data_IF_489937788760
#
_entry.id   IF_489937788760
#
_cell.length_a   1.000
_cell.length_b   1.000
_cell.length_c   1.000
_cell.angle_alpha   90.00
_cell.angle_beta   90.00
_cell.angle_gamma   90.00
#
_symmetry.space_group_name_H-M   'P 1'
#
loop_
_entity.id
_entity.type
_entity.pdbx_description
1 polymer ?
#
# COMPACT_ATOMS: atom_id res chain seq x y z
N UNK A 1 -43.54 -27.06 11.56
CA UNK A 1 -43.11 -26.62 12.99
C UNK A 1 -41.16 -26.21 12.87
N UNK A 2 -41.03 -25.32 12.95
CA UNK A 2 -39.71 -24.01 12.81
C UNK A 2 -39.49 -23.39 13.80
N UNK A 3 -38.67 -23.02 14.53
CA UNK A 3 -38.28 -22.24 15.76
C UNK A 3 -38.07 -20.48 14.73
N UNK A 4 -39.15 -19.46 15.44
CA UNK A 4 -38.63 -18.28 15.41
C UNK A 4 -37.43 -17.88 16.31
N UNK A 5 -36.46 -16.98 15.93
CA UNK A 5 -35.40 -16.62 17.19
C UNK A 5 -35.49 -14.83 17.03
N UNK A 6 -35.78 -14.80 18.10
CA UNK A 6 -35.92 -13.27 18.82
C UNK A 6 -34.44 -12.16 18.75
N UNK A 7 -34.60 -11.18 18.58
CA UNK A 7 -33.29 -10.38 18.75
C UNK A 7 -33.70 -9.21 20.03
N UNK A 8 -32.50 -9.49 20.50
CA UNK A 8 -33.09 -8.26 22.12
C UNK A 8 -32.91 -6.93 21.95
N UNK A 9 -32.83 -6.04 22.22
CA UNK A 9 -33.63 -4.39 22.05
C UNK A 9 -32.06 -3.72 23.08
N UNK A 10 -32.10 -2.49 21.31
CA UNK A 10 -31.11 -1.51 21.60
C UNK A 10 -31.05 -0.57 22.99
N UNK A 11 -30.04 -0.18 23.34
CA UNK A 11 -30.16 0.89 24.97
C UNK A 11 -29.79 2.08 24.13
N UNK A 12 -30.29 3.07 24.40
CA UNK A 12 -30.27 4.61 24.26
C UNK A 12 -29.21 5.05 25.31
N UNK A 13 -28.19 6.05 24.81
CA UNK A 13 -27.84 7.04 25.98
C UNK A 13 -27.48 8.33 25.20
N UNK A 14 -27.79 9.17 26.43
CA UNK A 14 -28.19 10.86 26.28
C UNK A 14 -27.08 11.31 26.01
N UNK A 15 -26.76 12.77 25.00
CA UNK A 15 -26.22 13.54 25.14
C UNK A 15 -26.44 14.19 26.39
N UNK A 16 -25.05 15.14 26.55
CA UNK A 16 -24.71 16.80 27.10
C UNK A 16 -24.47 17.51 25.90
N UNK A 17 -25.27 19.08 25.64
CA UNK A 17 -24.97 19.94 25.22
C UNK A 17 -23.75 20.60 25.38
N UNK A 18 -23.33 21.46 24.25
CA UNK A 18 -22.34 23.10 24.42
C UNK A 18 -22.39 24.06 25.15
N UNK A 19 -21.48 24.61 25.61
CA UNK A 19 -21.59 25.80 25.40
C UNK A 19 -20.13 26.32 25.11
N UNK A 20 -20.66 27.92 24.62
CA UNK A 20 -19.58 28.48 23.68
C UNK A 20 -19.03 29.68 24.37
N UNK A 21 -17.66 29.83 24.40
CA UNK A 21 -17.07 31.61 24.58
C UNK A 21 -16.47 32.03 23.43
N UNK A 22 -16.76 32.72 22.84
CA UNK A 22 -15.52 33.66 21.57
C UNK A 22 -14.93 34.33 22.55
N UNK A 23 -13.73 34.73 22.63
CA UNK A 23 -12.40 35.51 22.16
C UNK A 23 -11.24 35.96 21.52
N UNK A 24 -11.32 36.83 20.82
CA UNK A 24 -10.76 37.33 19.86
C UNK A 24 -9.23 38.30 20.05
N UNK A 25 -8.31 38.22 19.06
CA UNK A 25 -6.93 38.90 19.23
C UNK A 25 -6.02 38.94 19.53
N UNK A 26 -4.89 38.12 18.24
CA UNK A 26 -3.82 38.85 18.08
C UNK A 26 -2.66 39.19 18.58
N UNK A 27 -1.47 39.66 17.76
CA UNK A 27 0.21 39.18 17.96
C UNK A 27 0.85 39.37 18.53
N UNK A 28 2.20 39.06 18.75
CA UNK A 28 3.61 39.46 18.95
C UNK A 28 4.67 38.36 18.43
N UNK A 29 4.89 39.03 17.13
CA UNK A 29 6.41 38.85 16.90
C UNK A 29 7.81 38.04 18.00
N UNK A 30 8.77 37.55 17.34
CA UNK A 30 10.35 37.51 17.38
C UNK A 30 10.89 36.85 18.44
N UNK A 31 11.74 36.08 18.19
CA UNK A 31 13.35 36.13 18.06
C UNK A 31 13.62 34.60 18.60
N UNK A 32 14.89 34.41 17.49
CA UNK A 32 16.13 33.52 17.53
C UNK A 32 17.21 33.63 18.58
N UNK A 33 17.57 32.65 18.55
CA UNK A 33 18.86 32.20 18.50
C UNK A 33 19.48 31.01 20.02
N UNK A 34 20.51 30.26 19.84
CA UNK A 34 21.07 29.32 20.28
C UNK A 34 22.35 29.55 21.26
N UNK A 35 22.38 28.09 22.29
CA UNK A 35 23.02 27.93 23.16
C UNK A 35 23.62 26.69 23.23
N UNK A 36 25.12 25.98 22.69
CA UNK A 36 25.93 25.33 23.38
C UNK A 36 26.19 24.59 24.58
N UNK A 37 26.06 23.11 24.90
CA UNK A 37 27.07 22.54 25.42
C UNK A 37 27.20 23.13 26.72
N UNK A 38 26.95 21.91 27.63
CA UNK A 38 27.36 21.07 28.63
C UNK A 38 27.60 20.07 28.97
N UNK A 39 28.92 19.56 28.78
CA UNK A 39 29.67 18.43 29.07
C UNK A 39 29.64 18.00 30.56
N UNK A 40 29.66 16.86 30.87
CA UNK A 40 29.50 16.33 32.71
C UNK A 40 29.71 14.90 32.17
N UNK A 41 31.01 14.30 33.10
CA UNK A 41 31.49 12.82 32.43
C UNK A 41 31.08 12.01 33.62
N UNK A 42 30.08 11.25 34.10
CA UNK A 42 30.20 10.22 34.96
C UNK A 42 29.34 9.04 34.43
N UNK A 43 29.87 8.06 33.38
CA UNK A 43 29.01 6.58 33.70
C UNK A 43 29.45 5.57 32.33
N UNK A 44 31.05 5.25 32.34
CA UNK A 44 31.48 4.81 31.45
C UNK A 44 32.05 3.24 31.78
N UNK A 45 31.09 2.61 31.13
CA UNK A 45 31.16 1.24 31.53
C UNK A 45 30.01 0.17 31.01
N UNK A 46 29.23 1.17 29.82
CA UNK A 46 28.13 0.02 29.02
C UNK A 46 28.41 0.28 27.57
N UNK A 47 29.27 1.34 27.21
CA UNK A 47 29.07 2.01 26.25
C UNK A 47 29.47 1.67 24.32
N UNK A 48 30.18 0.18 24.96
CA UNK A 48 30.92 -0.63 24.04
C UNK A 48 30.13 -1.19 22.86
N UNK A 49 28.95 -1.76 23.35
CA UNK A 49 28.31 -2.18 22.86
C UNK A 49 27.27 -2.17 21.41
N UNK A 50 26.94 -0.82 21.31
CA UNK A 50 26.36 -0.51 19.59
C UNK A 50 26.78 0.63 19.28
N UNK A 51 28.03 -0.19 18.68
CA UNK A 51 28.76 -0.18 17.81
C UNK A 51 28.27 0.01 15.99
N UNK A 52 27.26 0.71 15.45
CA UNK A 52 27.07 0.56 14.09
C UNK A 52 27.68 -0.64 13.22
N UNK A 53 26.72 -1.44 12.42
CA UNK A 53 27.29 -2.25 11.83
C UNK A 53 28.44 -2.18 10.99
N UNK A 54 28.59 -1.07 10.11
CA UNK A 54 29.86 -0.55 9.15
C UNK A 54 30.95 -0.44 10.15
N UNK A 55 31.01 0.18 11.52
CA UNK A 55 32.55 0.01 12.36
C UNK A 55 32.99 -1.32 12.54
N UNK A 56 31.61 -2.18 12.81
CA UNK A 56 31.66 -3.57 13.05
C UNK A 56 32.66 -4.33 12.00
N UNK A 57 31.82 -4.10 10.78
CA UNK A 57 32.62 -4.31 9.53
C UNK A 57 33.67 -4.08 9.17
N UNK A 58 34.34 -3.01 9.45
CA UNK A 58 35.53 -2.57 8.93
C UNK A 58 36.31 -3.16 10.33
N UNK A 59 36.16 -3.39 11.57
CA UNK A 59 36.85 -4.12 12.38
C UNK A 59 36.96 -5.30 11.75
N UNK A 60 36.19 -6.05 11.43
CA UNK A 60 36.45 -7.53 11.01
C UNK A 60 37.70 -7.69 9.71
N UNK A 61 37.15 -6.87 8.56
CA UNK A 61 37.64 -6.90 7.71
C UNK A 61 39.39 -6.18 7.97
N UNK A 62 39.69 -5.37 9.44
CA UNK A 62 41.36 -5.28 10.26
C UNK A 62 41.65 -6.29 11.04
N UNK A 63 41.23 -7.41 11.41
CA UNK A 63 41.18 -8.91 11.64
C UNK A 63 42.31 -9.66 10.88
N UNK A 64 43.33 -10.15 11.30
CA UNK A 64 44.50 -10.82 10.97
C UNK A 64 43.80 -12.49 10.57
N UNK A 65 43.64 -12.70 8.98
CA UNK A 65 43.19 -14.03 9.18
C UNK A 65 44.41 -14.96 8.94
N UNK A 66 44.58 -16.19 10.20
CA UNK A 66 45.10 -16.95 10.04
C UNK A 66 46.09 -17.98 8.84
N UNK A 67 45.32 -17.70 7.68
CA UNK A 67 45.14 -17.98 6.53
C UNK A 67 46.54 -18.77 5.79
N UNK A 68 48.15 -17.62 6.20
CA UNK A 68 49.09 -18.11 6.03
C UNK A 68 49.84 -19.15 7.19
N UNK A 69 49.28 -19.00 8.24
CA UNK A 69 50.00 -19.84 9.75
C UNK A 69 49.24 -21.49 9.51
N UNK A 70 48.32 -21.28 8.67
CA UNK A 70 47.72 -22.69 8.81
C UNK A 70 47.73 -23.35 7.57
N UNK A 71 48.25 -22.97 6.63
CA UNK A 71 48.75 -23.15 4.95
C UNK A 71 50.31 -23.96 5.35
N UNK A 72 51.03 -22.67 5.80
CA UNK A 72 52.22 -23.11 6.34
C UNK A 72 52.67 -24.69 6.92
N UNK A 73 52.06 -24.63 8.22
CA UNK A 73 51.89 -26.05 8.99
C UNK A 73 51.18 -26.91 8.00
N UNK A 74 50.59 -26.74 7.25
CA UNK A 74 49.99 -27.78 6.27
C UNK A 74 50.91 -28.48 5.76
N UNK A 75 51.97 -27.27 4.84
CA UNK A 75 52.51 -27.22 3.90
C UNK A 75 53.55 -27.98 3.81
N UNK A 76 54.14 -27.87 5.28
CA UNK A 76 55.50 -28.21 6.10
C UNK A 76 55.40 -29.56 7.22
N UNK A 77 54.41 -29.46 7.16
CA UNK A 77 53.71 -31.23 8.02
C UNK A 77 54.70 -32.14 8.63
N UNK A 78 55.69 -32.69 7.64
CA UNK A 78 56.49 -33.67 7.43
C UNK A 78 57.74 -33.18 8.61
N UNK A 79 58.17 -32.21 8.14
CA UNK A 79 59.61 -31.93 8.54
C UNK A 79 59.55 -30.68 10.18
N UNK A 80 58.26 -30.36 10.61
CA UNK A 80 57.87 -29.56 11.54
C UNK A 80 57.37 -30.25 12.99
N UNK A 81 58.44 -30.35 14.05
CA UNK A 81 57.47 -31.09 15.38
C UNK A 81 56.42 -30.81 15.30
N UNK A 82 55.50 -32.09 16.10
CA UNK A 82 54.31 -31.93 16.59
C UNK A 82 54.07 -30.81 17.47
N UNK A 83 54.67 -30.37 18.17
CA UNK A 83 54.62 -29.46 19.15
C UNK A 83 54.67 -27.84 18.82
N UNK A 84 54.91 -27.85 17.70
CA UNK A 84 55.08 -26.36 16.98
C UNK A 84 53.94 -26.55 15.75
N UNK A 85 53.81 -27.70 15.64
CA UNK A 85 52.29 -27.66 14.92
C UNK A 85 51.22 -27.06 15.89
N UNK A 86 51.02 -27.75 17.05
CA UNK A 86 49.58 -27.68 17.69
C UNK A 86 49.90 -25.70 18.41
N UNK A 87 51.43 -25.44 18.40
CA UNK A 87 50.96 -24.31 18.63
C UNK A 87 50.47 -23.22 17.59
N UNK A 88 50.95 -23.50 16.68
CA UNK A 88 50.44 -23.06 15.37
C UNK A 88 49.24 -23.03 14.99
N UNK A 89 48.54 -24.52 15.30
CA UNK A 89 47.19 -24.63 15.70
C UNK A 89 46.56 -23.94 16.11
N UNK A 90 47.04 -23.92 17.86
CA UNK A 90 46.09 -23.03 18.79
C UNK A 90 46.27 -21.35 18.52
N UNK A 91 47.41 -20.83 17.88
CA UNK A 91 47.54 -19.76 17.36
C UNK A 91 46.31 -19.41 16.38
N UNK A 92 45.82 -20.01 15.43
CA UNK A 92 44.97 -20.03 14.48
C UNK A 92 43.81 -20.18 14.89
N UNK A 93 43.45 -21.12 15.81
CA UNK A 93 41.98 -21.46 16.28
C UNK A 93 41.79 -19.87 17.09
N UNK A 94 43.04 -19.58 17.73
CA UNK A 94 42.50 -18.09 18.97
C UNK A 94 42.59 -17.20 17.97
N UNK A 95 42.21 -16.59 17.00
CA UNK A 95 42.24 -15.62 15.75
C UNK A 95 41.46 -15.93 14.58
N UNK A 96 40.98 -17.07 14.43
CA UNK A 96 39.82 -17.71 13.99
C UNK A 96 38.56 -17.50 15.45
N UNK A 97 38.83 -17.80 16.09
CA UNK A 97 37.69 -17.28 17.34
C UNK A 97 37.23 -16.06 17.62
N UNK A 98 38.48 -15.38 17.38
CA UNK A 98 38.20 -13.62 17.71
C UNK A 98 37.20 -13.16 16.46
N UNK A 99 37.71 -13.52 15.11
CA UNK A 99 37.17 -13.64 14.33
C UNK A 99 35.45 -13.76 14.13
N UNK A 100 35.39 -14.84 14.41
CA UNK A 100 33.90 -15.33 14.48
C UNK A 100 33.29 -14.44 15.80
N UNK A 101 33.54 -14.00 16.97
CA UNK A 101 32.90 -13.13 18.27
C UNK A 101 32.89 -12.03 17.27
N UNK A 102 33.56 -11.58 16.42
CA UNK A 102 33.70 -9.91 15.82
C UNK A 102 33.03 -10.11 14.71
N UNK A 103 32.33 -10.99 13.97
CA UNK A 103 31.17 -11.81 13.17
C UNK A 103 30.33 -11.60 13.76
N UNK A 104 29.88 -12.13 15.26
CA UNK A 104 28.69 -12.59 15.70
C UNK A 104 27.84 -11.03 16.20
N UNK A 105 28.78 -10.35 16.54
CA UNK A 105 28.72 -8.90 17.08
C UNK A 105 28.57 -7.91 15.92
N UNK A 106 28.91 -8.53 14.87
CA UNK A 106 28.74 -7.49 13.62
C UNK A 106 27.28 -8.22 12.98
N UNK A 107 26.62 -9.05 12.69
CA UNK A 107 24.93 -9.87 12.03
C UNK A 107 24.40 -9.15 12.96
N UNK A 108 24.81 -9.50 14.70
CA UNK A 108 23.49 -8.55 15.30
C UNK A 108 23.52 -6.98 15.63
N UNK A 109 24.65 -6.81 15.29
CA UNK A 109 24.06 -5.10 14.82
C UNK A 109 23.45 -4.68 14.17
N UNK A 110 23.61 -5.58 12.75
CA UNK A 110 22.63 -5.65 11.67
C UNK A 110 21.87 -5.71 11.70
N UNK A 111 21.37 -7.28 12.40
CA UNK A 111 19.82 -7.67 13.33
C UNK A 111 19.07 -6.55 14.16
N UNK A 112 19.81 -5.56 14.73
CA UNK A 112 19.02 -4.60 15.52
C UNK A 112 18.82 -3.42 14.43
N UNK A 113 19.90 -3.26 13.11
CA UNK A 113 19.23 -2.24 12.72
C UNK A 113 18.32 -2.20 11.91
N UNK A 114 17.93 -3.82 11.35
CA UNK A 114 16.90 -4.33 10.85
C UNK A 114 15.66 -4.15 10.71
N UNK A 115 15.75 -4.03 12.35
CA UNK A 115 15.02 -4.42 13.45
C UNK A 115 14.32 -2.87 13.83
N UNK A 116 15.09 -1.75 13.89
CA UNK A 116 14.74 -0.25 14.16
C UNK A 116 14.38 0.42 13.13
N UNK A 117 15.54 0.45 12.09
CA UNK A 117 15.15 1.43 10.75
C UNK A 117 14.45 1.24 10.02
N UNK A 118 13.97 -0.08 10.04
CA UNK A 118 13.38 -0.51 8.85
C UNK A 118 14.19 -1.65 7.87
N UNK A 119 14.17 -1.43 6.38
CA UNK A 119 14.61 -2.29 5.30
C UNK A 119 16.05 -1.53 5.42
N UNK A 120 17.01 -1.25 5.58
CA UNK A 120 18.43 -1.15 5.85
C UNK A 120 18.91 -1.27 3.84
N UNK A 121 19.83 -0.21 3.62
CA UNK A 121 20.29 -0.64 2.72
C UNK A 121 21.09 -2.41 1.67
N UNK A 122 20.40 -3.40 0.93
CA UNK A 122 20.73 -4.18 0.88
C UNK A 122 22.07 -4.92 0.51
N UNK A 123 22.93 -3.53 0.23
CA UNK A 123 24.22 -3.66 0.24
C UNK A 123 25.03 -4.43 1.01
N UNK A 124 24.48 -4.08 2.45
CA UNK A 124 25.07 -4.42 3.89
C UNK A 124 24.63 -5.88 3.98
N UNK A 125 24.13 -6.28 3.89
CA UNK A 125 23.89 -7.75 4.39
C UNK A 125 24.77 -8.47 3.05
N UNK A 126 24.72 -7.92 1.71
CA UNK A 126 25.70 -8.70 0.47
C UNK A 126 27.41 -8.81 0.80
N UNK A 127 28.04 -7.37 1.84
CA UNK A 127 29.48 -7.45 1.86
C UNK A 127 29.41 -8.81 2.96
N UNK A 128 28.67 -8.42 4.07
CA UNK A 128 28.71 -9.53 5.06
C UNK A 128 28.77 -11.30 4.71
N UNK A 129 27.58 -11.63 3.65
CA UNK A 129 27.87 -13.05 2.85
C UNK A 129 29.11 -13.26 1.86
N UNK A 130 29.91 -11.81 1.58
CA UNK A 130 30.80 -12.31 0.82
C UNK A 130 32.23 -12.63 1.62
N UNK A 131 32.26 -11.66 2.71
CA UNK A 131 33.03 -11.88 3.71
C UNK A 131 33.26 -12.71 4.41
N UNK A 132 31.95 -13.65 4.48
CA UNK A 132 32.04 -15.21 5.42
C UNK A 132 32.34 -15.98 4.42
N UNK A 133 31.73 -16.37 2.91
CA UNK A 133 32.18 -17.20 1.82
C UNK A 133 33.47 -16.55 1.60
N UNK A 134 34.51 -15.82 1.45
CA UNK A 134 36.02 -15.90 2.09
C UNK A 134 36.66 -16.03 2.96
N UNK A 135 36.17 -16.34 4.36
CA UNK A 135 36.36 -17.14 5.60
C UNK A 135 36.50 -18.82 6.03
N UNK A 136 35.18 -18.80 4.66
CA UNK A 136 34.96 -20.26 4.93
C UNK A 136 36.53 -21.49 4.90
N UNK A 137 36.92 -21.10 3.87
CA UNK A 137 38.02 -22.06 3.63
C UNK A 137 39.31 -22.23 4.89
N UNK A 138 39.54 -20.86 5.52
CA UNK A 138 40.18 -21.26 6.58
C UNK A 138 39.47 -22.00 7.96
N UNK A 139 38.11 -21.79 7.98
CA UNK A 139 37.82 -23.21 9.00
C UNK A 139 37.71 -24.51 8.65
N UNK A 140 38.04 -24.51 6.72
CA UNK A 140 38.18 -25.81 6.04
C UNK A 140 39.45 -26.56 6.63
N UNK A 141 40.50 -25.75 5.98
CA UNK A 141 41.74 -25.84 6.70
C UNK A 141 42.27 -26.19 7.66
N UNK A 142 41.55 -25.22 8.73
CA UNK A 142 41.95 -25.97 10.08
C UNK A 142 41.65 -27.74 10.49
N UNK A 143 40.46 -27.64 10.13
CA UNK A 143 39.91 -28.94 10.11
C UNK A 143 40.47 -30.33 9.61
N UNK A 144 41.32 -29.75 8.19
CA UNK A 144 42.47 -30.63 7.76
C UNK A 144 43.63 -30.29 8.63
N UNK A 145 43.55 -29.77 8.96
CA UNK A 145 45.14 -29.45 10.64
C UNK A 145 45.11 -30.12 10.95
N UNK A 146 43.75 -30.20 11.76
CA UNK A 146 43.36 -30.72 12.78
C UNK A 146 43.33 -32.16 12.60
N UNK A 147 42.91 -33.02 11.54
CA UNK A 147 42.90 -34.53 11.18
C UNK A 147 44.62 -34.53 10.48
N UNK A 148 45.22 -34.16 10.33
CA UNK A 148 46.85 -34.38 10.03
C UNK A 148 47.30 -34.04 11.22
N UNK A 149 47.13 -33.65 12.36
CA UNK A 149 47.90 -33.78 14.08
C UNK A 149 47.57 -34.69 14.29
N UNK A 150 46.11 -35.39 14.63
CA UNK A 150 45.91 -36.20 14.86
C UNK A 150 46.35 -38.01 14.16
N UNK A 151 46.42 -37.82 13.12
CA UNK A 151 47.51 -38.60 12.32
C UNK A 151 48.74 -38.80 12.75
N UNK A 152 49.49 -37.57 12.89
CA UNK A 152 51.03 -37.93 13.24
C UNK A 152 51.20 -38.38 14.72
N UNK A 153 50.13 -37.73 15.72
CA UNK A 153 50.18 -38.41 16.99
C UNK A 153 49.69 -39.79 17.39
N UNK A 154 48.80 -40.68 16.24
CA UNK A 154 48.70 -41.73 15.97
C UNK A 154 49.94 -42.80 15.72
N UNK A 155 50.80 -41.64 14.50
CA UNK A 155 52.18 -43.03 14.22
C UNK A 155 52.89 -42.68 14.94
N UNK A 156 53.35 -41.84 15.83
CA UNK A 156 54.42 -41.00 16.59
C UNK A 156 54.67 -42.46 17.29
N UNK A 157 56.05 -43.02 17.75
CA UNK A 157 56.51 -44.06 18.71
C UNK A 157 56.18 -44.12 20.13
N UNK A 158 55.87 -44.98 20.88
CA UNK A 158 54.91 -45.03 22.38
C UNK A 158 55.92 -44.41 23.09
N UNK A 159 57.12 -43.68 23.04
CA UNK A 159 57.89 -43.24 24.56
C UNK A 159 57.47 -41.22 23.65
N UNK A 160 57.27 -41.09 22.85
CA UNK A 160 56.64 -39.94 22.49
C UNK A 160 55.11 -40.02 23.08
N UNK A 161 54.52 -40.52 22.66
CA UNK A 161 53.34 -40.89 22.99
C UNK A 161 52.40 -40.82 24.29
N UNK A 162 53.28 -40.81 25.21
CA UNK A 162 53.32 -41.04 27.03
C UNK A 162 53.65 -40.04 27.21
N UNK A 163 54.59 -39.01 26.43
CA UNK A 163 54.65 -37.49 26.87
C UNK A 163 53.35 -36.46 26.47
N UNK A 164 53.13 -37.02 25.10
CA UNK A 164 52.15 -36.12 24.24
C UNK A 164 50.79 -36.46 24.77
N UNK A 165 50.33 -38.07 25.76
CA UNK A 165 49.19 -38.02 26.00
C UNK A 165 48.82 -37.18 27.53
N UNK A 166 49.96 -36.46 27.77
CA UNK A 166 50.37 -36.09 29.16
C UNK A 166 49.95 -33.96 28.62
N UNK A 167 49.53 -34.44 27.78
CA UNK A 167 49.77 -32.56 27.06
C UNK A 167 48.12 -32.46 27.16
N UNK A 168 47.28 -33.50 26.76
CA UNK A 168 45.50 -33.22 26.73
C UNK A 168 45.51 -33.08 25.15
N UNK A 169 46.38 -33.13 24.32
CA UNK A 169 46.67 -32.77 22.52
C UNK A 169 44.99 -32.77 22.06
N UNK A 170 44.99 -34.24 22.14
CA UNK A 170 43.66 -34.80 21.23
C UNK A 170 42.72 -33.85 21.52
N UNK A 171 42.15 -33.98 23.06
CA UNK A 171 40.98 -33.02 23.72
C UNK A 171 40.67 -31.98 23.33
N UNK A 172 41.91 -31.43 23.01
CA UNK A 172 42.24 -29.61 23.24
C UNK A 172 41.42 -29.40 21.96
N UNK A 173 42.12 -30.47 20.96
CA UNK A 173 42.05 -30.11 19.46
C UNK A 173 40.26 -30.10 18.98
N UNK A 174 40.07 -31.51 19.70
CA UNK A 174 38.60 -32.23 19.01
C UNK A 174 37.81 -30.50 20.06
N UNK A 175 38.05 -30.36 21.22
CA UNK A 175 36.86 -29.28 21.87
C UNK A 175 36.99 -27.89 21.27
N UNK A 176 38.30 -27.91 20.72
CA UNK A 176 38.71 -26.50 19.89
C UNK A 176 37.95 -26.17 18.70
N UNK A 177 38.49 -27.62 18.25
CA UNK A 177 37.20 -27.22 16.14
C UNK A 177 35.95 -27.39 16.39
N UNK A 178 35.52 -28.21 17.42
CA UNK A 178 33.89 -28.42 17.72
C UNK A 178 33.42 -27.09 18.05
N UNK A 179 33.87 -26.30 19.15
CA UNK A 179 33.78 -24.69 19.53
C UNK A 179 33.81 -23.90 18.19
N UNK A 180 34.73 -23.87 17.00
CA UNK A 180 34.54 -23.30 16.14
C UNK A 180 33.56 -23.49 15.19
N UNK A 181 33.14 -25.32 14.59
CA UNK A 181 32.31 -25.03 14.00
C UNK A 181 30.81 -24.98 14.47
N UNK A 182 30.68 -24.83 15.65
CA UNK A 182 29.29 -24.82 16.38
C UNK A 182 29.11 -22.86 15.82
N UNK A 183 30.21 -21.99 16.06
CA UNK A 183 30.40 -20.73 16.17
C UNK A 183 30.01 -20.26 15.42
N UNK A 184 30.54 -21.39 14.31
CA UNK A 184 30.06 -20.84 12.75
C UNK A 184 29.01 -21.30 12.11
N UNK A 185 28.13 -22.34 12.71
CA UNK A 185 26.96 -22.41 12.46
C UNK A 185 25.76 -21.69 13.06
N UNK A 186 26.42 -21.45 13.76
CA UNK A 186 25.56 -20.22 14.89
C UNK A 186 25.08 -19.21 14.15
N UNK A 187 26.50 -18.43 13.67
CA UNK A 187 27.07 -17.18 13.11
C UNK A 187 26.05 -17.57 11.43
N UNK A 188 25.93 -18.21 10.90
CA UNK A 188 25.23 -18.80 9.67
C UNK A 188 23.75 -18.87 9.36
N UNK A 189 23.47 -19.17 10.74
CA UNK A 189 21.94 -19.39 11.04
C UNK A 189 21.62 -18.27 11.50
N UNK A 190 22.18 -17.44 12.23
CA UNK A 190 22.17 -15.83 12.77
C UNK A 190 21.88 -15.07 11.05
N UNK A 191 22.96 -15.02 10.14
CA UNK A 191 22.85 -14.77 9.06
C UNK A 191 21.44 -14.66 8.43
N UNK A 192 21.51 -16.06 7.88
CA UNK A 192 20.34 -16.62 7.37
C UNK A 192 18.73 -16.01 8.22
N UNK A 193 18.68 -15.93 9.25
CA UNK A 193 17.54 -15.61 9.92
C UNK A 193 17.49 -13.49 9.24
N UNK A 194 18.57 -13.08 9.43
CA UNK A 194 18.53 -11.74 9.37
C UNK A 194 18.29 -11.00 7.82
N UNK A 195 18.90 -12.31 6.82
CA UNK A 195 18.78 -12.23 5.56
C UNK A 195 16.68 -12.47 5.26
N UNK A 196 16.21 -13.38 5.97
CA UNK A 196 14.42 -13.60 5.82
C UNK A 196 14.22 -11.98 7.07
N UNK A 197 14.43 -11.49 7.46
CA UNK A 197 13.96 -10.28 8.25
C UNK A 197 13.97 -9.32 7.38
N UNK A 198 15.41 -9.25 7.05
CA UNK A 198 15.50 -8.13 6.11
C UNK A 198 14.47 -8.10 4.59
N UNK A 199 14.81 -9.83 4.51
CA UNK A 199 13.23 -9.64 2.95
C UNK A 199 12.00 -9.39 3.04
N UNK A 200 11.33 -9.94 4.66
CA UNK A 200 10.27 -9.52 5.09
C UNK A 200 9.99 -8.03 5.23
N UNK A 201 11.03 -7.15 5.94
CA UNK A 201 10.85 -6.31 5.81
C UNK A 201 10.51 -5.30 4.84
N UNK A 202 11.55 -5.44 3.73
CA UNK A 202 11.29 -5.02 2.45
C UNK A 202 10.26 -5.12 1.48
N UNK A 203 9.41 -6.35 2.06
CA UNK A 203 8.17 -6.69 1.71
C UNK A 203 7.23 -5.75 1.74
N UNK A 204 7.34 -5.67 3.06
CA UNK A 204 6.25 -4.85 3.82
C UNK A 204 6.27 -3.56 3.55
N UNK A 205 7.38 -2.83 3.09
CA UNK A 205 8.24 -1.62 2.62
C UNK A 205 7.21 -1.38 1.56
N UNK A 206 7.18 -2.07 0.50
CA UNK A 206 6.72 -2.22 -1.06
C UNK A 206 5.32 -1.96 -0.46
N UNK A 207 5.02 -3.10 -0.16
CA UNK A 207 3.13 -3.41 0.24
C UNK A 207 2.75 -1.75 0.58
N UNK A 208 3.01 -1.13 1.64
CA UNK A 208 3.20 0.35 2.32
C UNK A 208 3.06 1.19 1.11
N UNK A 209 4.09 1.13 0.51
CA UNK A 209 4.31 2.41 -0.51
C UNK A 209 2.93 2.09 -1.42
N UNK A 210 2.67 0.71 -1.92
CA UNK A 210 1.40 0.49 -2.98
C UNK A 210 0.73 0.96 -2.22
N UNK A 211 -0.15 0.57 -0.70
CA UNK A 211 -1.29 0.86 -0.19
C UNK A 211 -1.28 2.40 -0.37
N UNK A 212 -0.32 2.97 -0.13
CA UNK A 212 -0.44 4.66 -0.06
C UNK A 212 -0.60 5.45 -1.55
N UNK A 213 -0.36 4.44 -2.35
CA UNK A 213 -0.61 4.65 -3.86
C UNK A 213 -1.58 4.63 -4.36
N UNK A 214 -2.43 3.69 -3.51
CA UNK A 214 -3.50 3.26 -4.08
C UNK A 214 -4.87 4.02 -3.21
N UNK A 215 -4.03 4.54 -2.66
CA UNK A 215 -5.30 5.49 -1.24
C UNK A 215 -4.84 7.09 -2.27
N UNK A 216 -3.73 7.60 -2.69
CA UNK A 216 -3.88 8.70 -3.59
C UNK A 216 -4.91 8.31 -4.89
N UNK A 217 -5.01 7.44 -5.38
CA UNK A 217 -5.61 7.22 -6.33
C UNK A 217 -7.15 7.21 -6.04
N UNK A 218 -7.18 6.30 -4.85
CA UNK A 218 -9.11 6.35 -4.55
C UNK A 218 -9.10 8.21 -3.91
N UNK A 219 -8.82 9.23 -3.46
CA UNK A 219 -8.65 10.37 -3.27
C UNK A 219 -8.74 10.94 -4.92
N UNK A 220 -7.58 11.35 -5.62
CA UNK A 220 -7.93 11.62 -7.02
C UNK A 220 -9.42 11.50 -7.42
N UNK A 221 -10.06 10.04 -7.30
CA UNK A 221 -11.15 9.58 -8.22
C UNK A 221 -12.31 9.97 -7.28
N UNK A 222 -12.28 10.29 -5.94
CA UNK A 222 -13.17 11.08 -5.41
C UNK A 222 -13.67 12.53 -5.66
N UNK A 223 -12.29 13.33 -5.84
CA UNK A 223 -12.18 14.28 -6.08
C UNK A 223 -12.65 14.71 -7.61
N UNK A 224 -12.52 13.18 -8.95
CA UNK A 224 -13.31 13.76 -9.87
C UNK A 224 -14.50 13.61 -9.95
N UNK A 225 -15.46 12.71 -8.91
CA UNK A 225 -16.87 12.47 -8.56
C UNK A 225 -17.01 13.63 -7.64
N UNK A 226 -16.73 14.56 -7.38
CA UNK A 226 -17.19 15.66 -6.35
C UNK A 226 -16.79 16.63 -7.73
N UNK A 227 -15.79 16.71 -8.43
CA UNK A 227 -16.07 18.13 -9.48
C UNK A 227 -17.11 17.76 -10.75
N UNK A 228 -17.50 16.43 -11.08
CA UNK A 228 -18.91 15.91 -11.42
C UNK A 228 -20.10 16.23 -11.01
N UNK A 229 -20.26 16.09 -9.92
CA UNK A 229 -21.25 16.33 -8.72
C UNK A 229 -21.82 17.99 -8.94
N UNK A 230 -20.73 18.65 -8.13
CA UNK A 230 -20.51 20.31 -8.67
C UNK A 230 -21.01 20.56 -9.86
N UNK A 231 -20.25 20.43 -10.91
CA UNK A 231 -20.79 20.93 -12.52
C UNK A 231 -22.43 20.43 -12.90
N UNK A 232 -22.86 19.11 -12.19
CA UNK A 232 -23.87 18.91 -12.53
C UNK A 232 -24.89 19.57 -11.75
N UNK A 233 -24.63 19.82 -10.43
CA UNK A 233 -25.68 21.21 -9.68
C UNK A 233 -25.49 22.07 -9.71
N UNK A 234 -24.64 23.03 -10.74
CA UNK A 234 -24.33 24.22 -11.40
C UNK A 234 -25.55 24.08 -12.29
N UNK A 235 -25.62 22.93 -13.07
CA UNK A 235 -26.30 23.41 -14.18
C UNK A 235 -28.04 23.53 -13.96
N UNK A 236 -28.22 22.73 -12.66
CA UNK A 236 -29.39 22.67 -12.01
C UNK A 236 -30.41 24.25 -11.43
N UNK A 237 -29.04 24.38 -10.66
CA UNK A 237 -29.25 25.95 -10.02
C UNK A 237 -29.37 26.95 -10.59
N UNK A 238 -29.76 27.42 -12.15
CA UNK A 238 -29.96 28.42 -12.41
C UNK A 238 -31.60 28.19 -13.09
N UNK A 239 -31.94 27.68 -13.37
CA UNK A 239 -33.30 27.17 -13.41
C UNK A 239 -34.76 27.23 -12.43
N UNK A 240 -34.69 27.46 -11.02
CA UNK A 240 -35.84 28.00 -9.97
C UNK A 240 -36.32 28.79 -10.28
N UNK A 241 -35.87 30.21 -10.74
CA UNK A 241 -36.00 31.79 -11.14
C UNK A 241 -37.17 31.64 -12.39
N UNK A 242 -38.26 31.89 -12.09
CA UNK A 242 -39.56 32.30 -13.20
C UNK A 242 -39.27 32.26 -14.93
N UNK A 243 -40.04 31.76 -15.25
CA UNK A 243 -40.53 31.40 -16.59
C UNK A 243 -39.51 31.26 -17.86
N UNK A 244 -39.86 30.35 -18.42
CA UNK A 244 -39.15 29.58 -19.81
C UNK A 244 -39.36 30.56 -20.84
N UNK A 245 -37.80 31.58 -20.82
CA UNK A 245 -37.79 32.19 -22.56
C UNK A 245 -36.85 31.49 -23.49
N UNK A 246 -37.75 30.56 -24.16
CA UNK A 246 -37.57 30.11 -25.24
C UNK A 246 -36.40 30.02 -26.33
N UNK A 247 -35.36 30.67 -25.99
CA UNK A 247 -34.34 30.85 -27.32
C UNK A 247 -33.29 31.71 -26.94
N UNK A 248 -31.92 30.18 -27.23
CA UNK A 248 -30.88 30.47 -27.26
C UNK A 248 -29.21 29.79 -26.35
N UNK A 249 -29.28 29.57 -25.52
CA UNK A 249 -28.74 28.93 -24.93
C UNK A 249 -28.20 27.27 -25.22
N UNK A 250 -28.43 26.45 -26.08
CA UNK A 250 -29.08 25.03 -26.22
C UNK A 250 -26.91 24.44 -26.71
N UNK A 251 -26.63 25.71 -27.39
CA UNK A 251 -25.16 24.95 -27.38
C UNK A 251 -24.09 25.23 -26.16
N UNK A 252 -24.34 25.87 -25.34
CA UNK A 252 -23.50 25.58 -24.38
C UNK A 252 -23.75 24.63 -23.44
N UNK A 253 -24.77 24.28 -22.98
CA UNK A 253 -25.49 23.30 -22.18
C UNK A 253 -25.18 21.96 -22.65
N UNK A 254 -25.25 21.66 -23.97
CA UNK A 254 -24.30 20.21 -24.16
C UNK A 254 -23.20 19.97 -24.45
N UNK A 255 -22.48 20.62 -24.48
CA UNK A 255 -20.99 20.70 -24.51
C UNK A 255 -20.64 20.45 -23.08
N UNK A 256 -21.01 21.28 -22.11
CA UNK A 256 -20.83 20.34 -20.47
C UNK A 256 -21.52 19.62 -20.07
N UNK A 257 -22.39 18.84 -20.41
CA UNK A 257 -22.85 17.31 -20.47
C UNK A 257 -22.22 16.73 -21.15
N UNK A 258 -21.53 16.94 -22.42
CA UNK A 258 -20.74 16.20 -23.32
C UNK A 258 -19.61 15.85 -22.04
N UNK A 259 -18.70 16.57 -21.66
CA UNK A 259 -17.51 16.70 -20.59
C UNK A 259 -18.01 16.12 -19.29
N UNK A 260 -18.74 16.09 -18.97
CA UNK A 260 -19.67 15.53 -17.78
C UNK A 260 -19.96 13.78 -17.82
N UNK A 261 -20.15 13.86 -18.71
CA UNK A 261 -20.43 12.31 -19.50
C UNK A 261 -18.32 11.43 -19.83
N UNK A 262 -17.62 12.47 -20.21
CA UNK A 262 -16.43 11.83 -20.47
C UNK A 262 -15.43 11.66 -19.15
N UNK A 263 -15.64 13.10 -17.74
CA UNK A 263 -15.44 12.80 -16.79
C UNK A 263 -15.91 11.65 -16.23
N UNK A 264 -16.96 11.26 -16.34
CA UNK A 264 -17.50 9.82 -15.23
C UNK A 264 -16.88 8.29 -16.08
N UNK A 265 -16.71 8.29 -17.58
CA UNK A 265 -16.54 7.60 -18.31
C UNK A 265 -14.82 7.33 -18.17
N UNK A 266 -14.37 8.36 -17.73
CA UNK A 266 -13.02 8.30 -17.05
C UNK A 266 -12.25 7.79 -15.56
N UNK A 267 -13.68 8.36 -14.69
CA UNK A 267 -13.64 8.25 -13.55
C UNK A 267 -13.67 6.37 -13.65
N UNK A 268 -14.69 5.85 -14.28
CA UNK A 268 -15.31 4.16 -14.28
C UNK A 268 -14.40 3.48 -14.92
N UNK A 269 -13.31 3.89 -15.51
CA UNK A 269 -12.38 3.08 -16.49
C UNK A 269 -11.09 3.55 -15.29
N UNK A 270 -11.25 4.24 -14.69
CA UNK A 270 -9.90 4.31 -13.25
C UNK A 270 -10.08 3.58 -11.94
N UNK A 271 -11.57 3.49 -12.01
CA UNK A 271 -11.73 2.52 -11.19
C UNK A 271 -11.85 0.87 -11.75
N UNK A 272 -11.65 0.43 -12.56
CA UNK A 272 -11.43 -0.89 -12.92
C UNK A 272 -10.41 -1.11 -12.83
N UNK A 273 -9.29 -0.36 -13.48
CA UNK A 273 -8.08 -0.51 -12.80
C UNK A 273 -7.38 -0.63 -11.21
N UNK A 274 -8.46 0.07 -10.54
CA UNK A 274 -8.07 0.18 -9.32
C UNK A 274 -8.63 -1.48 -8.21
N UNK A 275 -9.83 -2.00 -9.14
CA UNK A 275 -10.33 -3.24 -8.72
C UNK A 275 -9.05 -4.15 -8.68
N UNK A 276 -8.44 -4.51 -9.73
CA UNK A 276 -7.09 -5.23 -10.04
C UNK A 276 -6.03 -5.28 -9.55
N UNK A 277 -5.77 -3.97 -8.66
CA UNK A 277 -4.86 -3.26 -7.90
C UNK A 277 -4.37 -3.61 -6.68
N UNK A 278 -6.48 -3.36 -5.76
CA UNK A 278 -7.02 -4.13 -4.82
C UNK A 278 -6.81 -5.50 -4.30
N UNK A 279 -7.06 -6.32 -5.31
CA UNK A 279 -6.85 -7.29 -5.82
C UNK A 279 -5.86 -8.30 -5.42
N UNK A 280 -4.91 -7.43 -6.26
CA UNK A 280 -2.92 -8.08 -5.96
C UNK A 280 -2.86 -7.38 -4.75
N UNK A 281 -2.94 -6.30 -4.39
CA UNK A 281 -3.00 -6.39 -2.94
C UNK A 281 -3.49 -6.96 -1.67
N UNK A 282 -4.76 -7.59 -1.67
CA UNK A 282 -5.13 -8.11 -0.95
C UNK A 282 -4.14 -9.96 -1.07
N UNK A 283 -4.34 -10.40 -2.28
CA UNK A 283 -3.64 -11.71 -2.24
C UNK A 283 -1.95 -11.86 -1.81
N UNK A 284 -1.36 -10.70 -1.45
CA UNK A 284 -0.33 -10.11 -1.46
C UNK A 284 -0.23 -10.09 0.03
N UNK A 285 -1.08 -9.52 0.55
CA UNK A 285 -1.19 -9.08 2.03
C UNK A 285 -1.72 -10.26 2.64
N UNK A 286 -2.50 -11.12 2.10
CA UNK A 286 -2.64 -12.48 2.65
C UNK A 286 -1.94 -13.72 2.71
N UNK A 287 -0.43 -13.40 1.51
CA UNK A 287 0.02 -14.37 1.29
C UNK A 287 1.25 -14.34 1.68
N UNK A 288 1.33 -13.32 3.20
CA UNK A 288 2.57 -12.61 4.10
C UNK A 288 2.66 -13.86 5.23
N UNK A 289 3.90 -14.47 5.55
CA UNK A 289 4.12 -15.36 6.55
C UNK A 289 3.59 -14.67 7.38
N UNK A 290 2.42 -15.81 8.37
CA UNK A 290 2.23 -15.34 9.70
C UNK A 290 2.75 -15.64 10.73
N UNK A 291 4.34 -15.34 10.77
CA UNK A 291 5.33 -15.82 11.66
C UNK A 291 5.27 -15.18 12.93
N UNK A 292 5.82 -15.82 13.72
CA UNK A 292 5.58 -15.76 15.38
C UNK A 292 6.32 -14.77 16.19
N UNK A 293 6.29 -14.10 17.01
CA UNK A 293 7.04 -13.50 18.25
C UNK A 293 8.61 -13.21 17.92
N UNK A 294 8.11 -11.51 17.55
CA UNK A 294 9.47 -10.95 18.91
C UNK A 294 9.93 -9.40 18.28
N UNK A 295 9.74 -9.25 17.52
CA UNK A 295 10.36 -8.23 17.40
C UNK A 295 9.58 -7.16 16.03
N UNK A 296 8.75 -7.56 15.40
CA UNK A 296 8.58 -6.73 14.02
C UNK A 296 6.81 -6.60 14.22
N UNK A 297 6.39 -6.66 15.23
CA UNK A 297 4.75 -6.40 15.75
C UNK A 297 4.49 -4.84 15.24
N UNK A 298 5.01 -3.44 15.56
CA UNK A 298 4.75 -2.70 15.52
C UNK A 298 4.40 -2.25 13.90
N UNK A 299 5.57 -2.86 13.03
CA UNK A 299 5.64 -2.54 11.29
C UNK A 299 4.53 -3.81 11.07
N UNK A 300 4.13 -5.04 11.37
CA UNK A 300 3.22 -5.66 11.18
C UNK A 300 1.59 -5.09 11.64
N UNK A 301 1.52 -4.55 12.65
CA UNK A 301 0.21 -3.91 13.06
C UNK A 301 -0.11 -2.35 12.29
N UNK A 302 0.91 -1.35 11.94
CA UNK A 302 1.03 -0.30 10.95
C UNK A 302 0.70 -0.92 9.93
N UNK A 303 1.11 -1.93 9.15
CA UNK A 303 0.59 -2.11 7.90
C UNK A 303 -0.74 -2.89 8.03
N UNK A 304 -0.70 -3.70 8.56
CA UNK A 304 -2.54 -4.05 9.02
C UNK A 304 -3.25 -3.07 9.25
N UNK A 305 -3.02 -1.79 9.81
CA UNK A 305 -3.90 -0.91 9.69
C UNK A 305 -3.94 0.32 8.36
N UNK A 306 -2.81 0.04 7.89
CA UNK A 306 -2.97 1.13 6.76
C UNK A 306 -3.83 0.30 5.38
N UNK A 307 -4.01 -1.45 5.25
CA UNK A 307 -4.90 -2.49 4.60
C UNK A 307 -5.91 -2.12 5.03
N UNK A 308 -6.30 -1.87 6.34
CA UNK A 308 -7.54 -1.29 6.60
C UNK A 308 -8.24 -0.33 6.10
N UNK A 309 -7.52 0.82 6.05
CA UNK A 309 -7.75 1.49 5.56
C UNK A 309 -8.04 2.21 4.11
N UNK A 310 -6.88 1.38 3.70
CA UNK A 310 -7.52 0.90 1.81
C UNK A 310 -8.96 0.47 1.48
N UNK A 311 -9.41 -0.60 2.78
CA UNK A 311 -9.86 -1.25 2.42
C UNK A 311 -12.05 -0.28 2.45
N UNK A 312 -11.70 0.48 4.20
CA UNK A 312 -12.81 1.23 4.33
C UNK A 312 -12.97 1.89 2.96
N UNK A 313 -11.65 3.03 2.69
CA UNK A 313 -11.77 3.46 1.68
C UNK A 313 -12.31 3.46 0.41
N UNK A 314 -12.16 2.42 0.23
CA UNK A 314 -12.31 1.68 -1.28
C UNK A 314 -13.73 1.58 -0.98
N UNK A 315 -14.49 0.80 0.28
CA UNK A 315 -16.00 0.45 0.18
C UNK A 315 -16.47 2.14 -0.09
N UNK A 316 -16.09 3.03 0.53
CA UNK A 316 -16.66 3.99 0.40
C UNK A 316 -16.10 4.86 -0.79
N UNK A 317 -15.27 4.76 -1.87
CA UNK A 317 -15.68 5.00 -3.27
C UNK A 317 -16.41 4.28 -4.20
N UNK A 318 -17.02 2.99 -4.00
CA UNK A 318 -17.79 1.93 -4.20
C UNK A 318 -19.39 2.73 -3.84
N UNK A 319 -19.49 3.07 -3.24
CA UNK A 319 -20.95 3.35 -2.09
C UNK A 319 -21.35 4.79 -3.08
N UNK A 320 -19.88 5.57 -3.37
CA UNK A 320 -20.00 6.95 -4.14
C UNK A 320 -20.17 6.74 -6.13
N UNK A 321 -19.87 5.83 -6.19
CA UNK A 321 -20.23 5.49 -7.95
C UNK A 321 -21.47 4.91 -7.77
N UNK A 322 -21.75 4.40 -6.83
CA UNK A 322 -22.92 3.27 -7.17
C UNK A 322 -23.94 4.70 -7.15
N UNK A 323 -24.57 5.34 -5.93
CA UNK A 323 -25.24 6.32 -5.82
C UNK A 323 -24.94 7.47 -6.94
N UNK A 324 -23.79 8.34 -7.94
CA UNK A 324 -23.94 8.69 -9.13
C UNK A 324 -23.90 8.00 -9.78
N UNK A 325 -24.52 6.56 -10.06
CA UNK A 325 -24.70 5.57 -11.21
C UNK A 325 -26.26 5.64 -11.05
N UNK A 326 -26.91 5.88 -9.39
CA UNK A 326 -28.40 5.77 -9.31
C UNK A 326 -29.06 7.21 -9.72
N UNK A 327 -28.27 8.65 -9.53
CA UNK A 327 -28.67 9.81 -10.14
C UNK A 327 -28.64 10.27 -11.60
N UNK A 328 -27.60 9.11 -12.11
CA UNK A 328 -27.66 9.35 -13.57
C UNK A 328 -28.95 9.18 -13.96
N UNK A 329 -29.39 7.33 -13.46
CA UNK A 329 -30.49 7.13 -14.04
C UNK A 329 -31.48 7.91 -13.40
N UNK A 330 -31.73 8.78 -12.26
CA UNK A 330 -32.81 9.28 -12.34
C UNK A 330 -32.82 10.60 -13.12
N UNK A 331 -31.65 11.27 -13.77
CA UNK A 331 -32.08 11.90 -14.84
C UNK A 331 -32.33 11.62 -16.09
N UNK A 332 -31.75 10.35 -16.61
CA UNK A 332 -32.29 9.84 -18.07
C UNK A 332 -33.57 9.57 -17.00
N UNK A 333 -34.16 9.44 -16.60
CA UNK A 333 -35.68 9.06 -16.40
C UNK A 333 -36.72 10.96 -16.11
N UNK A 334 -36.12 11.65 -15.64
CA UNK A 334 -36.36 12.88 -15.69
C UNK A 334 -36.81 13.48 -17.51
N UNK A 335 -35.33 13.16 -18.24
CA UNK A 335 -35.30 14.03 -19.63
C UNK A 335 -36.64 12.96 -20.69
N UNK A 336 -36.66 11.47 -20.43
CA UNK A 336 -37.47 10.88 -20.95
C UNK A 336 -39.54 11.59 -20.31
N UNK A 337 -39.78 12.18 -18.85
CA UNK A 337 -40.37 12.60 -18.63
C UNK A 337 -40.71 14.22 -19.21
N UNK A 338 -39.93 14.47 -18.85
CA UNK A 338 -39.90 16.23 -19.86
C UNK A 338 -40.56 15.82 -21.21
N UNK A 339 -39.58 15.28 -22.21
CA UNK A 339 -40.47 14.64 -23.31
C UNK A 339 -41.84 14.43 -23.52
N UNK A 340 -42.03 13.58 -22.85
CA UNK A 340 -43.60 13.09 -22.65
C UNK A 340 -44.10 14.31 -22.21
N UNK A 341 -43.69 14.99 -21.27
CA UNK A 341 -44.64 16.70 -21.41
C UNK A 341 -44.86 16.92 -22.14
N UNK A 342 -43.81 17.83 -23.22
CA UNK A 342 -43.43 18.01 -24.13
C UNK A 342 -44.51 17.46 -25.25
N UNK A 343 -44.44 16.94 -25.38
CA UNK A 343 -45.85 15.56 -26.21
C UNK A 343 -46.86 16.38 -25.66
N UNK A 344 -47.37 15.93 -24.66
CA UNK A 344 -48.53 16.71 -23.82
C UNK A 344 -48.84 17.81 -24.62
N UNK A 345 -47.92 18.52 -24.51
CA UNK A 345 -48.22 20.24 -24.24
C UNK A 345 -48.64 20.10 -25.67
N UNK A 346 -47.79 19.87 -26.51
CA UNK A 346 -47.85 20.31 -27.99
C UNK A 346 -49.25 19.77 -28.22
N UNK A 347 -49.85 18.50 -27.90
CA UNK A 347 -50.96 17.96 -28.01
C UNK A 347 -51.61 18.53 -27.52
N UNK A 348 -52.03 19.39 -26.38
CA UNK A 348 -53.30 20.03 -25.65
C UNK A 348 -53.15 21.55 -26.48
N UNK A 349 -52.04 21.92 -27.59
CA UNK A 349 -51.94 22.97 -28.57
C UNK A 349 -52.78 22.77 -29.84
N UNK A 350 -52.56 21.77 -30.12
CA UNK A 350 -53.40 21.15 -30.99
C UNK A 350 -54.85 20.86 -30.39
N UNK A 351 -54.86 20.80 -29.81
CA UNK A 351 -56.40 20.33 -29.33
C UNK A 351 -57.57 21.66 -29.39
N UNK A 352 -57.04 22.79 -28.42
CA UNK A 352 -56.90 24.21 -28.40
C UNK A 352 -57.01 24.81 -29.57
N UNK A 353 -56.00 24.19 -30.54
CA UNK A 353 -56.48 24.90 -32.06
C UNK A 353 -58.05 24.97 -33.08
N UNK A 354 -58.29 23.49 -32.51
CA UNK A 354 -59.16 22.19 -33.03
C UNK A 354 -60.29 23.25 -32.82
N UNK A 355 -60.50 23.01 -31.19
CA UNK A 355 -61.45 24.16 -30.19
C UNK A 355 -62.05 25.62 -31.31
N UNK A 356 -60.85 26.52 -30.77
CA UNK A 356 -60.98 27.94 -31.60
C UNK A 356 -61.35 27.96 -32.74
N UNK A 357 -60.63 26.41 -33.73
CA UNK A 357 -61.44 26.65 -35.20
C UNK A 357 -62.86 26.55 -35.22
N UNK A 358 -63.13 25.24 -34.48
CA UNK A 358 -64.83 24.93 -34.32
C UNK A 358 -65.56 26.09 -33.87
N UNK A 359 -65.56 26.59 -33.03
CA UNK A 359 -65.67 27.63 -32.37
C UNK A 359 -65.77 29.21 -33.18
N UNK A 360 -64.80 28.94 -34.23
CA UNK A 360 -65.06 30.26 -35.54
C UNK A 360 -65.93 29.82 -36.55
N UNK A 361 -65.73 28.86 -36.63
CA UNK A 361 -67.25 27.87 -37.95
C UNK A 361 -68.66 28.05 -37.18
N UNK A 362 -68.37 28.30 -35.92
CA UNK A 362 -70.21 28.03 -34.86
C UNK A 362 -70.36 29.66 -35.28
N UNK A 363 -69.66 30.18 -34.91
CA UNK A 363 -69.55 32.07 -35.07
C UNK A 363 -70.14 32.48 -36.11
N UNK A 364 -69.47 31.79 -36.87
CA UNK A 364 -69.77 31.97 -38.60
C UNK A 364 -71.43 32.08 -38.80
N UNK A 365 -71.42 30.64 -38.82
CA UNK A 365 -72.97 30.06 -38.87
C UNK A 365 -73.67 31.05 -38.13
N UNK A 366 -73.78 31.44 -36.89
CA UNK A 366 -74.44 32.46 -35.91
C UNK A 366 -74.99 33.40 -36.82
N UNK A 367 -73.82 34.10 -37.13
CA UNK A 367 -73.96 35.26 -38.35
C UNK A 367 -74.81 35.52 -39.41
N UNK A 368 -74.58 34.14 -40.25
CA UNK A 368 -75.09 33.91 -41.16
C UNK A 368 -76.83 34.07 -41.14
N UNK A 369 -77.32 33.30 -40.46
CA UNK A 369 -78.38 33.07 -39.56
C UNK A 369 -79.12 34.40 -39.55
N UNK A 370 -78.25 35.09 -38.65
CA UNK A 370 -78.91 36.70 -38.37
C UNK A 370 -78.63 37.52 -39.30
N UNK A 371 -77.88 37.06 -40.41
CA UNK A 371 -78.15 38.12 -41.84
C UNK A 371 -79.06 37.67 -42.74
N UNK A 372 -79.96 36.53 -42.54
CA UNK A 372 -80.56 35.91 -43.22
C UNK A 372 -79.78 35.58 -44.75
N UNK A 373 -78.94 35.50 -44.89
CA UNK A 373 -78.46 34.70 -46.56
C UNK A 373 -78.50 33.26 -46.16
N UNK A 374 -78.79 32.75 -47.15
CA UNK A 374 -79.30 31.52 -46.75
C UNK A 374 -77.72 31.32 -48.02
N UNK A 375 -76.62 30.26 -47.33
CA UNK A 375 -75.54 29.68 -48.02
C UNK A 375 -75.64 28.85 -49.70
N UNK A 376 -75.43 29.36 -50.71
CA UNK A 376 -75.47 29.19 -51.80
C UNK A 376 -74.48 28.19 -52.09
N UNK A 377 -73.58 28.43 -51.17
CA UNK A 377 -72.53 27.21 -51.43
C UNK A 377 -72.56 25.75 -50.58
N UNK A 378 -72.60 25.01 -50.80
CA UNK A 378 -72.54 23.33 -49.60
C UNK A 378 -71.38 23.82 -48.74
N UNK A 379 -71.62 24.20 -47.48
CA UNK A 379 -70.30 23.95 -46.67
C UNK A 379 -69.50 22.16 -47.05
N UNK A 380 -67.94 22.68 -47.33
CA UNK A 380 -66.63 22.44 -48.49
C UNK A 380 -67.08 21.07 -47.00
N UNK A 381 -67.36 19.89 -47.28
CA UNK A 381 -67.27 18.72 -46.30
C UNK A 381 -66.04 18.23 -46.65
N UNK A 382 -64.86 18.36 -47.36
CA UNK A 382 -63.84 17.88 -48.07
C UNK A 382 -62.86 18.67 -47.02
N UNK A 383 -62.30 20.28 -47.04
CA UNK A 383 -61.90 20.71 -45.95
C UNK A 383 -62.08 20.54 -45.02
N UNK A 384 -63.19 20.09 -44.44
CA UNK A 384 -63.54 20.06 -43.15
C UNK A 384 -62.47 18.30 -42.28
N UNK A 385 -62.82 17.40 -43.49
CA UNK A 385 -62.25 15.80 -43.44
C UNK A 385 -60.71 16.17 -43.79
N UNK A 386 -60.14 17.24 -44.09
CA UNK A 386 -58.53 17.78 -44.80
C UNK A 386 -57.85 17.74 -43.11
N UNK A 387 -59.13 18.83 -42.74
CA UNK A 387 -58.43 19.63 -41.44
C UNK A 387 -58.76 17.98 -40.11
N UNK A 388 -59.49 17.26 -40.05
CA UNK A 388 -59.44 15.59 -39.45
C UNK A 388 -58.27 15.23 -39.58
N UNK A 389 -58.43 14.86 -40.94
CA UNK A 389 -57.28 14.37 -41.28
C UNK A 389 -55.83 14.72 -40.71
N UNK A 390 -55.66 15.96 -40.91
CA UNK A 390 -54.47 16.63 -40.50
C UNK A 390 -54.01 16.25 -39.33
N UNK A 391 -55.46 15.97 -38.32
CA UNK A 391 -54.77 15.70 -36.72
C UNK A 391 -54.38 14.18 -36.35
N UNK A 392 -54.71 13.49 -37.36
CA UNK A 392 -54.90 11.93 -37.42
C UNK A 392 -53.19 11.80 -37.83
N UNK A 393 -52.89 12.22 -38.66
CA UNK A 393 -51.35 12.08 -39.57
C UNK A 393 -50.25 12.71 -38.64
N UNK A 394 -50.35 13.55 -37.70
CA UNK A 394 -49.49 13.92 -36.66
C UNK A 394 -49.09 13.35 -35.38
N UNK A 395 -49.83 11.90 -35.38
CA UNK A 395 -49.65 11.10 -33.97
C UNK A 395 -49.27 10.07 -34.49
#
# INVERSE_FOLDING_TARGET
MSPSQEFPPVQSTLSPTLDTTTTTAAPTTVSSSPSTTTTTPASATTTNLNKSYHSQIENLKRLPVPYSDIYHALSSYDTIPLRTIHERFRSASTDLTTWLETAEMAVFALEMDVGQDGPTDKRDIGEMDVIMNRFQPNVDMLVELKEKIEAKLKAAPFAEQEELASLQIDQDLQQTIQGIKSSWASLKQMLEKVKGDLAGAGLRAELMMHMDSVLVDIDDICMSIDAYNNERSAMTSDEEGFLPSKASSGGADAQAKQRSLETLSQVDSRIELLIARIDCLDNRVGSLPKDEAGLGNESKDALQSRYQQVLCRWDDLKFRRERVSEELKEDKWLEVFEQVAEQVESMMESVERAVSHCQGLIDHIKLMVRQKVVPDAPIDREHLYSIFKSFEAKH
#
